data_IF_799483008748
#
_entry.id   IF_799483008748
#
_cell.length_a   1.000
_cell.length_b   1.000
_cell.length_c   1.000
_cell.angle_alpha   90.00
_cell.angle_beta   90.00
_cell.angle_gamma   90.00
#
_symmetry.space_group_name_H-M   'P 1'
#
loop_
_entity.id
_entity.type
_entity.pdbx_description
1 polymer ?
#
# COMPACT_ATOMS: atom_id res chain seq x y z
N UNK A 1 11.00 20.00 2.19
CA UNK A 1 11.44 19.03 1.50
C UNK A 1 12.72 19.13 0.47
N UNK A 2 12.70 20.78 0.44
CA UNK A 2 13.84 21.12 -0.63
C UNK A 2 15.50 20.74 0.13
N UNK A 3 15.74 20.95 1.33
CA UNK A 3 16.55 21.26 1.70
C UNK A 3 17.39 19.11 1.96
N UNK A 4 16.08 18.46 1.98
CA UNK A 4 16.46 16.97 2.01
C UNK A 4 17.06 16.70 0.54
N UNK A 5 16.45 17.13 -0.19
CA UNK A 5 16.66 17.13 -2.16
C UNK A 5 17.95 17.79 -2.17
N UNK A 6 18.33 18.42 -2.02
CA UNK A 6 19.31 19.49 -2.51
C UNK A 6 20.95 19.27 -1.31
N UNK A 7 20.24 18.82 -0.43
CA UNK A 7 21.32 18.80 0.12
C UNK A 7 21.74 17.13 1.40
N UNK A 8 20.31 16.95 1.15
CA UNK A 8 21.09 15.16 1.71
C UNK A 8 20.82 14.05 0.93
N UNK A 9 20.63 13.91 -0.50
CA UNK A 9 20.28 13.29 -1.69
C UNK A 9 18.78 12.76 -1.47
N UNK A 10 18.38 12.60 -0.89
CA UNK A 10 16.85 12.10 -0.64
C UNK A 10 16.00 12.71 -1.88
N UNK A 11 15.58 11.60 -2.35
CA UNK A 11 14.89 11.76 -4.12
C UNK A 11 13.62 11.07 -3.90
N UNK A 12 13.00 10.53 -2.92
CA UNK A 12 11.65 9.98 -2.59
C UNK A 12 11.22 10.10 -1.09
N UNK A 13 9.22 10.76 -1.23
CA UNK A 13 8.65 10.74 -0.24
C UNK A 13 7.63 9.76 -0.30
N UNK A 14 7.66 9.49 1.07
CA UNK A 14 5.93 8.65 1.24
C UNK A 14 5.30 9.45 2.00
N UNK A 15 3.53 9.14 1.18
CA UNK A 15 2.64 9.59 1.83
C UNK A 15 1.79 8.61 1.68
N UNK A 16 0.71 8.99 2.80
CA UNK A 16 -0.16 8.00 3.06
C UNK A 16 -1.59 8.65 3.05
N UNK A 17 -2.64 7.46 2.02
CA UNK A 17 -4.39 8.22 2.20
C UNK A 17 -4.97 7.11 3.22
N UNK A 18 -4.15 6.30 4.03
CA UNK A 18 -4.80 5.56 5.15
C UNK A 18 -4.30 6.00 7.04
N UNK A 19 -4.75 5.45 7.63
CA UNK A 19 -4.23 6.25 9.15
C UNK A 19 -4.87 7.55 9.65
N UNK A 20 -5.92 7.78 9.46
CA UNK A 20 -7.03 8.52 9.99
C UNK A 20 -6.32 9.07 11.06
N UNK A 21 -6.51 10.19 11.12
CA UNK A 21 -5.83 10.77 12.43
C UNK A 21 -4.12 10.73 12.77
N UNK A 22 -3.89 10.04 12.07
CA UNK A 22 -2.22 10.13 12.22
C UNK A 22 -1.10 10.55 10.93
N UNK A 23 -1.53 9.87 10.04
CA UNK A 23 -0.25 10.10 8.79
C UNK A 23 -1.34 10.55 7.75
N UNK A 24 -2.97 10.17 7.22
CA UNK A 24 -3.61 10.82 6.60
C UNK A 24 -3.40 11.91 6.00
N UNK A 25 -2.95 12.18 4.50
CA UNK A 25 -3.19 13.27 3.92
C UNK A 25 -4.61 13.36 3.42
N UNK A 26 -5.05 14.47 2.88
CA UNK A 26 -6.52 14.61 1.88
C UNK A 26 -6.41 15.28 1.09
N UNK A 27 -6.96 14.87 0.03
CA UNK A 27 -6.78 15.48 -1.70
C UNK A 27 -6.31 16.77 -1.53
N UNK A 28 -6.60 17.35 -0.95
CA UNK A 28 -5.88 18.92 -1.17
C UNK A 28 -4.24 19.44 -0.61
N UNK A 29 -4.10 18.57 0.36
CA UNK A 29 -2.58 18.29 1.02
C UNK A 29 -1.53 17.36 -0.22
N UNK A 30 -2.38 16.66 -0.41
CA UNK A 30 -2.07 15.57 -1.34
C UNK A 30 -1.76 16.18 -3.13
N UNK A 31 -3.05 17.08 -3.43
CA UNK A 31 -2.48 18.18 -4.62
C UNK A 31 -1.22 19.20 -4.55
N UNK A 32 -1.24 19.74 -3.22
CA UNK A 32 0.18 20.41 -2.78
C UNK A 32 1.70 19.56 -2.45
N UNK A 33 1.49 18.74 -2.20
CA UNK A 33 2.68 17.86 -2.04
C UNK A 33 3.14 17.03 -3.15
N UNK A 34 2.28 16.94 -3.97
CA UNK A 34 2.11 16.03 -5.52
C UNK A 34 3.14 17.19 -5.97
N UNK A 35 2.35 18.20 -6.28
CA UNK A 35 2.82 19.75 -6.83
C UNK A 35 4.63 20.00 -6.27
N UNK A 36 4.62 19.68 -5.09
CA UNK A 36 6.10 20.43 -4.45
C UNK A 36 7.19 19.14 -4.79
N UNK A 37 6.45 17.77 -5.23
CA UNK A 37 7.89 16.77 -5.60
C UNK A 37 8.17 16.89 -6.74
N UNK A 38 7.01 17.25 -7.74
CA UNK A 38 7.61 17.09 -9.28
C UNK A 38 8.08 19.08 -9.15
N UNK A 39 7.71 20.09 -8.38
CA UNK A 39 9.11 20.99 -8.66
C UNK A 39 10.13 20.58 -7.87
N UNK A 40 10.50 20.20 -7.36
CA UNK A 40 12.06 19.30 -6.41
C UNK A 40 12.47 18.09 -7.22
N UNK A 41 11.87 17.65 -8.43
CA UNK A 41 12.27 16.70 -9.12
C UNK A 41 11.82 15.06 -8.42
N UNK A 42 11.40 14.95 -6.93
CA UNK A 42 11.55 13.60 -6.31
C UNK A 42 10.36 12.91 -6.43
N UNK A 43 10.24 12.05 -5.97
CA UNK A 43 9.69 10.82 -6.62
C UNK A 43 7.67 10.43 -5.69
N UNK A 44 7.21 10.86 -5.64
CA UNK A 44 5.97 10.86 -4.79
C UNK A 44 5.12 9.28 -4.89
N UNK A 45 5.99 8.42 -3.49
CA UNK A 45 5.24 7.27 -2.87
C UNK A 45 4.02 7.39 -2.08
N UNK A 46 2.52 6.60 -2.86
CA UNK A 46 1.65 6.80 -1.71
C UNK A 46 1.09 5.70 -1.56
N UNK A 47 0.90 5.40 -0.19
CA UNK A 47 0.08 4.11 0.27
C UNK A 47 -1.41 4.53 0.11
N UNK A 48 -2.21 3.65 -0.70
CA UNK A 48 -3.11 3.94 -1.27
C UNK A 48 -4.46 3.11 -1.11
N UNK A 49 -4.92 3.05 0.48
CA UNK A 49 -6.40 3.08 1.25
C UNK A 49 -7.04 3.98 1.31
N UNK A 50 -8.45 3.82 1.34
CA UNK A 50 -9.30 4.99 1.36
C UNK A 50 -9.28 4.79 3.23
N UNK A 51 -8.58 6.12 3.76
CA UNK A 51 -8.52 5.93 5.26
C UNK A 51 -9.63 6.15 5.95
N UNK A 52 -10.58 6.70 5.88
CA UNK A 52 -12.08 6.89 6.20
C UNK A 52 -12.95 5.61 6.33
N UNK A 53 -12.89 4.94 5.21
CA UNK A 53 -13.52 3.53 4.93
C UNK A 53 -12.93 2.65 6.29
N UNK A 54 -11.63 2.68 5.98
CA UNK A 54 -10.63 1.97 7.12
C UNK A 54 -11.18 2.39 8.55
N UNK A 55 -11.52 3.21 8.84
CA UNK A 55 -11.51 3.56 9.84
C UNK A 55 -13.08 2.65 10.31
N UNK A 56 -14.12 3.49 9.83
CA UNK A 56 -15.30 3.17 9.51
C UNK A 56 -15.76 1.27 9.62
N UNK A 57 -14.63 1.05 8.68
CA UNK A 57 -14.73 -0.57 8.74
C UNK A 57 -13.64 -1.25 9.72
N UNK A 58 -12.73 -1.11 10.12
CA UNK A 58 -12.56 -1.25 11.37
C UNK A 58 -13.43 -1.34 12.69
N UNK A 59 -14.61 0.05 13.00
CA UNK A 59 -15.29 0.01 14.06
C UNK A 59 -16.33 -1.05 13.88
N UNK A 60 -16.37 -0.70 12.72
CA UNK A 60 -17.74 -2.00 11.92
C UNK A 60 -17.33 -3.35 12.62
N UNK A 61 -16.22 -3.55 12.18
CA UNK A 61 -15.76 -5.34 12.51
C UNK A 61 -15.82 -5.81 13.89
N UNK A 62 -15.32 -4.43 14.89
CA UNK A 62 -14.91 -4.53 16.64
C UNK A 62 -16.60 -4.66 16.85
N UNK A 63 -17.50 -3.71 16.50
CA UNK A 63 -19.12 -3.91 16.95
C UNK A 63 -19.40 -4.96 16.81
N UNK A 64 -19.07 -6.01 15.57
CA UNK A 64 -19.97 -7.01 15.22
C UNK A 64 -18.83 -8.70 16.40
N UNK A 65 -17.92 -7.78 17.68
CA UNK A 65 -17.33 -8.46 18.23
C UNK A 65 -15.83 -9.55 17.09
N UNK A 66 -15.25 -8.85 16.10
CA UNK A 66 -14.21 -9.65 15.30
C UNK A 66 -12.95 -8.97 15.49
N UNK A 67 -12.64 -9.58 16.65
CA UNK A 67 -10.82 -8.76 17.39
C UNK A 67 -9.65 -9.80 17.08
N UNK A 68 -9.91 -10.77 16.38
CA UNK A 68 -9.16 -11.37 15.35
C UNK A 68 -8.60 -10.79 14.50
N UNK A 69 -7.15 -11.61 14.39
CA UNK A 69 -6.43 -10.82 12.98
C UNK A 69 -6.94 -11.00 11.49
N UNK A 70 -8.52 -11.96 11.76
CA UNK A 70 -8.75 -11.79 10.38
C UNK A 70 -9.68 -10.42 10.26
N UNK A 71 -10.00 -9.81 11.16
CA UNK A 71 -10.73 -8.84 11.04
C UNK A 71 -9.42 -7.53 10.65
N UNK A 72 -8.56 -7.82 9.73
CA UNK A 72 -7.67 -6.94 9.20
C UNK A 72 -8.39 -6.62 7.58
N UNK A 73 -8.43 -8.21 7.34
CA UNK A 73 -9.08 -8.57 5.84
C UNK A 73 -10.38 -7.90 5.45
N UNK A 74 -11.12 -8.19 6.26
CA UNK A 74 -12.27 -7.72 6.83
C UNK A 74 -12.80 -6.54 6.91
N UNK A 75 -11.77 -5.39 7.38
CA UNK A 75 -12.27 -3.99 7.88
C UNK A 75 -11.61 -2.89 6.50
N UNK A 76 -10.70 -4.02 5.95
CA UNK A 76 -10.10 -3.41 4.54
C UNK A 76 -10.54 -4.25 3.28
N UNK A 77 -11.63 -4.47 2.74
CA UNK A 77 -11.46 -5.05 1.37
C UNK A 77 -10.98 -4.27 0.41
N UNK A 78 -10.87 -4.93 -0.71
CA UNK A 78 -9.72 -4.81 -1.90
C UNK A 78 -10.21 -3.67 -2.50
N UNK A 79 -11.68 -3.23 -2.71
CA UNK A 79 -12.68 -2.11 -3.26
C UNK A 79 -11.75 -0.70 -2.58
N UNK A 80 -11.57 -0.47 -1.17
CA UNK A 80 -11.04 0.26 -0.70
C UNK A 80 -9.11 1.08 -0.93
N UNK A 81 -8.41 -0.18 -1.62
CA UNK A 81 -7.03 0.30 -2.12
C UNK A 81 -7.17 0.94 -3.76
N UNK A 82 -8.80 -0.43 -4.48
CA UNK A 82 -8.40 0.22 -5.75
C UNK A 82 -9.25 2.03 -5.94
N UNK A 83 -10.30 2.22 -5.18
CA UNK A 83 -10.43 3.71 -5.00
C UNK A 83 -9.07 4.69 -4.64
N UNK A 84 -8.52 4.11 -3.73
CA UNK A 84 -7.57 5.46 -3.18
C UNK A 84 -6.84 5.43 -4.36
N UNK A 85 -6.12 3.96 -4.81
CA UNK A 85 -5.24 3.50 -5.84
C UNK A 85 -5.99 4.90 -7.28
N UNK A 86 -7.04 5.15 -7.39
CA UNK A 86 -7.72 5.35 -8.88
C UNK A 86 -7.27 7.19 -8.43
N UNK A 87 -7.78 7.37 -7.25
CA UNK A 87 -7.96 8.76 -6.79
C UNK A 87 -6.60 9.20 -6.90
N UNK A 88 -5.72 8.71 -6.56
CA UNK A 88 -4.28 9.40 -6.11
C UNK A 88 -3.60 9.49 -7.83
N UNK A 89 -3.73 8.53 -8.51
CA UNK A 89 -3.48 8.39 -9.76
C UNK A 89 -4.10 9.72 -11.07
N UNK A 90 -5.24 9.87 -10.18
CA UNK A 90 -6.29 10.77 -11.35
C UNK A 90 -5.53 12.62 -10.40
N UNK A 91 -5.21 12.63 -9.46
CA UNK A 91 -4.44 14.11 -8.53
C UNK A 91 -2.88 13.32 -9.16
N UNK A 92 -2.25 13.16 -9.40
CA UNK A 92 -0.99 13.12 -10.08
C UNK A 92 -0.94 13.39 -11.39
N UNK A 93 -1.88 12.78 -12.55
CA UNK A 93 -2.29 12.85 -13.41
C UNK A 93 -2.29 15.15 -13.89
N UNK A 94 -3.39 15.36 -12.70
CA UNK A 94 -3.07 16.29 -12.85
C UNK A 94 -2.34 17.32 -12.08
N UNK A 95 -1.61 17.25 -11.80
CA UNK A 95 0.07 17.42 -11.29
C UNK A 95 0.67 17.45 -11.90
N UNK A 96 1.03 16.37 -13.10
CA UNK A 96 2.01 16.13 -13.67
C UNK A 96 3.12 15.16 -13.19
N UNK A 97 2.48 14.98 -11.91
CA UNK A 97 3.76 14.40 -10.64
C UNK A 97 4.23 12.91 -11.01
N UNK A 98 5.37 11.79 -11.63
CA UNK A 98 5.43 10.42 -11.25
C UNK A 98 4.57 10.31 -9.72
N UNK A 99 3.80 8.94 -9.95
CA UNK A 99 3.29 9.15 -8.62
C UNK A 99 4.12 7.33 -8.98
N UNK A 100 4.21 6.52 -7.42
CA UNK A 100 4.93 5.15 -7.30
C UNK A 100 3.88 4.57 -6.22
N UNK A 101 3.50 4.08 -6.16
CA UNK A 101 2.13 3.23 -5.50
C UNK A 101 3.00 2.19 -4.88
N UNK A 102 3.02 2.22 -3.29
CA UNK A 102 3.74 1.18 -2.55
C UNK A 102 2.68 -0.36 -2.15
N UNK A 103 3.02 -1.10 -1.74
CA UNK A 103 2.20 -2.28 -1.13
C UNK A 103 1.45 -2.95 -2.13
N UNK A 104 1.16 -2.61 -3.36
CA UNK A 104 0.16 -3.08 -4.08
C UNK A 104 -0.60 -4.26 -3.67
N UNK A 105 -1.93 -4.91 -3.19
CA UNK A 105 -2.02 -6.04 -2.91
C UNK A 105 -2.89 -6.95 -3.96
N UNK A 106 -3.86 -5.93 -4.22
CA UNK A 106 -5.41 -6.84 -4.67
C UNK A 106 -5.05 -6.56 -5.80
N UNK A 107 -6.08 -7.33 -7.27
CA UNK A 107 -5.96 -7.44 -8.44
C UNK A 107 -6.78 -6.11 -8.88
N UNK A 108 -7.42 -5.91 -8.01
CA UNK A 108 -8.44 -4.61 -8.20
C UNK A 108 -7.49 -3.48 -8.45
N UNK A 109 -6.91 -3.15 -7.49
CA UNK A 109 -5.64 -1.82 -7.50
C UNK A 109 -4.88 -2.08 -8.81
N UNK A 110 -4.09 -3.61 -9.17
CA UNK A 110 -3.88 -3.96 -10.30
C UNK A 110 -3.82 -3.44 -11.27
N UNK A 111 -5.57 -3.29 -11.24
CA UNK A 111 -6.72 -3.63 -12.76
C UNK A 111 -6.88 -1.18 -12.82
N UNK A 112 -6.54 -1.32 -12.05
CA UNK A 112 -6.55 0.31 -12.39
C UNK A 112 -5.21 1.04 -12.65
N UNK A 113 -3.97 -0.27 -12.12
CA UNK A 113 -2.76 0.74 -12.41
C UNK A 113 -2.32 -0.11 -13.89
N UNK A 114 -2.99 -1.11 -14.32
CA UNK A 114 -2.63 -0.99 -15.72
C UNK A 114 -3.46 -0.54 -16.75
N UNK A 115 -4.88 0.34 -16.37
CA UNK A 115 -5.50 0.88 -17.21
C UNK A 115 -4.97 2.34 -17.27
N UNK A 116 -4.10 3.16 -15.72
CA UNK A 116 -3.60 3.85 -15.83
C UNK A 116 -2.52 4.19 -16.80
N UNK A 117 -1.99 3.19 -16.63
CA UNK A 117 -0.64 3.07 -17.68
C UNK A 117 -1.24 3.03 -19.27
N UNK A 118 -1.78 2.25 -19.62
CA UNK A 118 -2.81 2.05 -20.93
C UNK A 118 -3.12 3.64 -21.60
N UNK A 119 -3.65 4.09 -20.91
CA UNK A 119 -3.51 6.04 -20.87
C UNK A 119 -2.30 6.70 -20.69
N UNK A 120 -1.37 6.67 -21.11
CA UNK A 120 0.10 6.58 -20.67
C UNK A 120 -0.19 8.02 -20.27
N UNK A 121 -0.89 7.45 -18.39
CA UNK A 121 0.00 8.16 -17.42
C UNK A 121 0.84 7.81 -16.57
N UNK A 122 1.72 8.38 -16.27
CA UNK A 122 3.01 8.48 -15.28
C UNK A 122 3.01 7.70 -14.42
N UNK A 123 2.54 6.72 -13.93
CA UNK A 123 2.23 5.38 -12.55
C UNK A 123 2.91 4.61 -13.10
N UNK A 124 4.29 4.23 -11.36
CA UNK A 124 4.77 2.84 -11.02
C UNK A 124 3.89 2.33 -9.83
N UNK A 125 4.82 1.19 -9.60
CA UNK A 125 3.62 0.20 -8.75
C UNK A 125 4.83 -0.69 -8.44
N UNK A 126 4.94 -0.80 -6.77
CA UNK A 126 5.59 -1.90 -6.14
C UNK A 126 4.84 -3.08 -5.67
N UNK A 127 5.22 -4.26 -5.04
CA UNK A 127 4.35 -4.90 -4.52
C UNK A 127 5.75 -5.64 -3.61
N UNK A 128 5.26 -6.27 -2.37
CA UNK A 128 5.93 -6.87 -1.33
C UNK A 128 5.85 -8.40 -1.71
N UNK A 129 6.86 -9.55 -1.01
CA UNK A 129 7.37 -10.48 -1.32
C UNK A 129 5.89 -11.08 -0.91
N UNK A 130 5.38 -11.12 0.51
CA UNK A 130 4.15 -11.33 1.26
C UNK A 130 2.59 -11.32 -0.23
N UNK A 131 2.36 -10.21 -0.86
CA UNK A 131 1.77 -10.09 -1.41
C UNK A 131 1.96 -10.65 -2.73
N UNK A 132 3.26 -11.03 -2.98
CA UNK A 132 3.05 -11.61 -4.38
C UNK A 132 3.39 -13.17 -4.30
N UNK A 133 3.15 -13.74 -2.90
CA UNK A 133 3.60 -14.96 -2.70
C UNK A 133 2.77 -15.77 -2.34
N UNK A 134 2.04 -14.80 -0.96
CA UNK A 134 1.22 -15.68 0.39
C UNK A 134 -0.46 -15.07 0.19
N UNK A 135 -0.79 -15.64 0.91
CA UNK A 135 -2.90 -15.61 0.84
C UNK A 135 -3.32 -15.21 2.11
N UNK A 136 -4.43 -14.25 2.31
CA UNK A 136 -4.95 -14.07 3.13
C UNK A 136 -5.96 -15.47 4.41
N UNK A 137 -5.87 -16.64 3.52
CA UNK A 137 -6.08 -17.54 4.43
C UNK A 137 -5.82 -17.70 5.46
N UNK A 138 -4.06 -17.39 5.86
CA UNK A 138 -3.33 -17.12 6.98
C UNK A 138 -4.20 -16.19 8.24
N UNK A 139 -4.97 -15.59 7.77
CA UNK A 139 -5.81 -15.16 9.04
C UNK A 139 -6.44 -15.85 9.72
N UNK A 140 -7.11 -16.38 8.79
CA UNK A 140 -8.15 -17.63 9.41
C UNK A 140 -7.29 -19.10 10.10
N UNK A 141 -6.22 -19.09 10.55
CA UNK A 141 -5.48 -19.67 11.00
C UNK A 141 -6.26 -19.98 12.75
N UNK A 142 -5.96 -21.26 12.51
CA UNK A 142 -6.85 -21.70 14.42
C UNK A 142 -5.79 -21.33 15.83
N UNK A 143 -4.46 -21.19 15.62
CA UNK A 143 -3.49 -20.57 15.96
C UNK A 143 -3.47 -19.20 15.98
N UNK A 144 -3.99 -18.49 16.60
CA UNK A 144 -3.98 -16.57 16.69
C UNK A 144 -2.18 -16.05 16.27
N UNK A 145 -1.56 -16.97 17.33
CA UNK A 145 -0.18 -16.04 16.96
C UNK A 145 0.41 -16.42 15.63
N UNK A 146 0.15 -17.97 14.84
CA UNK A 146 0.24 -17.57 13.76
C UNK A 146 -0.51 -16.33 12.60
N UNK A 147 -1.72 -16.50 13.35
CA UNK A 147 -2.63 -15.39 11.94
C UNK A 147 -2.02 -14.08 12.14
N UNK A 148 -1.79 -13.78 13.18
CA UNK A 148 -1.49 -12.48 14.21
C UNK A 148 0.21 -12.40 13.11
N UNK A 149 1.22 -13.60 12.84
CA UNK A 149 2.43 -12.97 12.13
C UNK A 149 2.18 -12.35 10.71
N UNK A 150 1.28 -13.18 9.83
CA UNK A 150 0.78 -12.31 8.76
C UNK A 150 0.09 -10.84 8.60
N UNK A 151 -0.30 -10.02 9.76
CA UNK A 151 -0.65 -8.69 9.66
C UNK A 151 0.03 -7.71 9.01
N UNK A 152 -0.64 -7.27 7.93
CA UNK A 152 0.71 -6.68 7.10
C UNK A 152 -0.85 -5.50 6.22
N UNK A 153 -0.72 -4.22 6.10
CA UNK A 153 -1.24 -3.25 5.09
C UNK A 153 -0.75 -2.84 3.79
N UNK A 154 -1.64 -2.83 3.13
CA UNK A 154 -2.89 -3.17 3.09
C UNK A 154 -3.15 -5.22 3.31
N UNK A 155 -3.68 -5.59 3.32
CA UNK A 155 -3.94 -7.16 3.82
C UNK A 155 -3.82 -8.04 2.53
N UNK A 156 -3.34 -9.08 2.90
CA UNK A 156 -3.05 -10.28 2.28
C UNK A 156 -4.57 -10.50 1.56
N UNK A 157 -4.95 -10.68 0.28
CA UNK A 157 -6.23 -11.30 0.10
C UNK A 157 -6.68 -12.87 0.16
N UNK A 158 -7.28 -12.85 0.05
CA UNK A 158 -8.03 -14.26 0.25
C UNK A 158 -8.25 -15.16 -1.05
N UNK A 159 -8.60 -14.17 -2.39
CA UNK A 159 -8.43 -15.17 -3.45
C UNK A 159 -7.03 -15.56 -3.97
N UNK A 160 -6.58 -17.21 -4.50
CA UNK A 160 -5.63 -17.55 -4.34
C UNK A 160 -4.83 -16.91 -5.51
N UNK A 161 -5.55 -16.79 -6.75
CA UNK A 161 -5.46 -15.97 -8.23
C UNK A 161 -4.59 -14.36 -7.67
N UNK A 162 -5.15 -13.71 -6.63
CA UNK A 162 -4.52 -11.98 -6.48
C UNK A 162 -2.63 -12.53 -6.96
N UNK A 163 -2.07 -13.47 -6.31
CA UNK A 163 -0.60 -13.44 -6.48
C UNK A 163 -0.34 -13.64 -7.63
N UNK A 164 -0.72 -14.35 -8.68
CA UNK A 164 -0.26 -14.81 -10.32
C UNK A 164 -0.74 -14.00 -11.01
N UNK A 165 -1.70 -12.85 -10.78
CA UNK A 165 -2.99 -11.71 -11.54
C UNK A 165 -2.23 -10.90 -11.13
N UNK A 166 -1.61 -10.18 -10.26
CA UNK A 166 -1.10 -9.38 -10.10
C UNK A 166 0.05 -8.93 -10.87
N UNK A 167 0.99 -10.01 -10.33
CA UNK A 167 2.68 -10.24 -10.77
C UNK A 167 2.37 -10.22 -12.56
N UNK A 168 1.27 -10.96 -13.29
CA UNK A 168 1.60 -10.55 -14.67
C UNK A 168 1.10 -9.17 -15.13
N UNK A 169 0.14 -8.29 -14.10
CA UNK A 169 -0.09 -7.02 -14.47
C UNK A 169 1.08 -5.75 -14.10
N UNK A 170 1.64 -6.56 -13.09
CA UNK A 170 2.92 -5.57 -12.85
C UNK A 170 4.19 -5.59 -13.79
N UNK A 171 4.19 -6.85 -14.55
CA UNK A 171 5.13 -7.34 -15.29
C UNK A 171 4.64 -6.66 -16.55
N UNK A 172 3.91 -6.37 -16.93
CA UNK A 172 3.37 -6.04 -18.36
C UNK A 172 3.54 -4.40 -18.80
N UNK A 173 5.00 -4.03 -19.22
CA UNK A 173 5.35 -3.31 -19.77
C UNK A 173 4.29 -2.82 -21.14
N UNK A 174 3.48 -1.49 -20.88
CA UNK A 174 2.60 -1.46 -21.85
C UNK A 174 3.00 -1.18 -23.59
N UNK A 175 4.09 -0.56 -23.91
CA UNK A 175 4.76 -0.33 -25.05
C UNK A 175 6.03 -0.48 -24.87
N UNK A 176 7.29 -0.81 -25.94
CA UNK A 176 8.42 -0.13 -25.95
C UNK A 176 8.73 1.09 -26.54
N UNK A 177 9.23 2.13 -25.76
CA UNK A 177 9.39 3.21 -25.99
C UNK A 177 8.87 4.30 -25.05
N UNK A 178 7.66 3.93 -24.25
CA UNK A 178 6.85 5.08 -23.80
C UNK A 178 7.72 5.87 -22.73
N UNK A 179 7.03 6.60 -22.28
CA UNK A 179 7.72 7.62 -20.69
C UNK A 179 7.47 6.50 -19.96
N UNK A 180 8.27 5.83 -18.74
CA UNK A 180 8.19 4.91 -17.84
C UNK A 180 8.18 3.12 -18.65
N UNK A 181 8.58 3.17 -19.82
CA UNK A 181 9.08 2.15 -20.08
C UNK A 181 10.39 2.00 -19.98
N UNK A 182 10.77 0.45 -19.08
CA UNK A 182 12.31 0.60 -19.01
C UNK A 182 12.94 -0.05 -20.60
N UNK A 183 13.95 0.29 -20.92
CA UNK A 183 14.99 -0.32 -21.56
C UNK A 183 15.23 -1.65 -20.96
N UNK A 184 16.34 -2.69 -21.76
CA UNK A 184 16.26 -3.98 -21.25
C UNK A 184 16.84 -4.16 -19.73
N UNK A 185 17.41 -3.44 -19.58
CA UNK A 185 18.36 -3.58 -18.22
C UNK A 185 17.05 -2.74 -16.24
N UNK A 186 15.92 -2.46 -17.10
CA UNK A 186 15.06 -2.49 -15.40
C UNK A 186 14.14 -3.41 -15.42
N UNK A 187 13.66 -4.50 -14.56
CA UNK A 187 12.78 -4.99 -14.65
C UNK A 187 11.44 -3.69 -13.58
N UNK A 188 10.57 -3.50 -13.59
CA UNK A 188 9.70 -2.47 -13.00
C UNK A 188 9.33 -2.88 -11.87
N UNK A 189 9.02 -3.89 -11.08
CA UNK A 189 8.66 -4.79 -10.05
C UNK A 189 9.99 -4.79 -9.05
N UNK A 190 10.12 -3.68 -8.32
CA UNK A 190 10.69 -4.18 -6.80
C UNK A 190 9.63 -4.92 -6.44
N UNK A 191 10.40 -5.77 -5.72
CA UNK A 191 9.52 -6.48 -4.73
C UNK A 191 10.50 -6.26 -3.59
N UNK A 192 9.69 -5.50 -2.21
CA UNK A 192 10.41 -5.06 -1.09
C UNK A 192 10.43 -6.30 -0.58
N UNK A 193 11.82 -6.54 0.36
CA UNK A 193 11.54 -7.58 1.54
C UNK A 193 11.25 -6.69 2.92
N UNK A 194 9.60 -6.56 3.13
CA UNK A 194 9.05 -5.94 4.47
C UNK A 194 8.08 -7.15 4.82
N UNK A 195 8.41 -8.52 5.43
CA UNK A 195 7.95 -9.22 6.44
C UNK A 195 7.22 -8.42 7.16
N UNK A 196 6.03 -7.94 7.14
CA UNK A 196 4.75 -7.22 8.06
C UNK A 196 5.33 -7.39 9.67
N UNK A 197 6.16 -5.79 10.01
CA UNK A 197 5.86 -5.28 11.32
C UNK A 197 4.47 -5.33 11.59
N UNK A 198 3.88 -5.71 12.46
CA UNK A 198 2.57 -5.73 12.94
C UNK A 198 2.86 -3.72 13.07
N UNK A 199 2.79 -2.61 12.51
CA UNK A 199 2.23 -1.54 13.22
C UNK A 199 1.48 -1.17 14.76
N UNK A 200 2.50 -0.87 15.44
CA UNK A 200 1.61 -0.90 16.27
C UNK A 200 0.85 -0.01 16.82
N UNK A 201 -0.80 -0.69 17.16
CA UNK A 201 -1.77 0.45 17.30
C UNK A 201 -3.02 0.41 15.94
N UNK A 202 -3.16 -0.75 15.44
CA UNK A 202 -4.20 -1.36 14.73
C UNK A 202 -5.44 -1.94 16.01
N UNK A 203 -6.39 -0.60 16.40
CA UNK A 203 -7.56 -0.91 16.71
C UNK A 203 -7.86 -2.11 16.94
N UNK A 204 -8.32 -2.96 15.68
CA UNK A 204 -8.66 -4.45 15.54
C UNK A 204 -8.34 -5.71 16.22
N UNK A 205 -6.79 -5.38 16.55
CA UNK A 205 -6.06 -6.31 16.97
C UNK A 205 -6.18 -6.39 18.58
N UNK A 206 -6.67 -7.06 19.38
CA UNK A 206 -7.09 -7.41 20.70
C UNK A 206 -6.60 -8.63 21.36
N UNK A 207 -5.29 -8.56 21.48
CA UNK A 207 -4.99 -10.25 21.97
C UNK A 207 -5.75 -10.73 23.17
N UNK A 208 -5.84 -11.76 22.95
CA UNK A 208 -7.07 -12.97 24.78
C UNK A 208 -6.07 -12.15 26.04
N UNK A 209 -7.62 -11.80 26.56
CA UNK A 209 -6.81 -11.50 28.28
C UNK A 209 -5.24 -12.45 28.69
N UNK A 210 -4.36 -11.08 28.78
CA UNK A 210 -3.38 -12.14 29.54
C UNK A 210 -1.79 -12.67 28.55
N UNK A 211 -2.26 -12.05 27.23
CA UNK A 211 -1.56 -12.45 26.71
C UNK A 211 -0.55 -11.05 26.11
N UNK A 212 1.08 -10.48 26.69
CA UNK A 212 1.60 -9.94 26.56
C UNK A 212 2.02 -9.86 24.98
N UNK A 213 2.07 -8.73 24.20
CA UNK A 213 2.51 -9.18 22.80
C UNK A 213 4.09 -8.61 23.21
N UNK A 214 4.68 -9.93 23.02
CA UNK A 214 6.37 -9.64 23.07
C UNK A 214 7.04 -8.52 21.72
N UNK A 215 6.61 -7.45 21.40
CA UNK A 215 7.17 -6.64 20.67
C UNK A 215 8.50 -6.42 20.66
N UNK A 216 8.97 -6.77 19.60
CA UNK A 216 10.78 -6.91 19.28
C UNK A 216 10.90 -5.87 19.27
N UNK A 217 11.71 -5.51 20.20
CA UNK A 217 12.26 -3.60 20.51
C UNK A 217 13.23 -3.28 19.58
N UNK A 218 13.02 -2.42 18.44
CA UNK A 218 13.58 -1.70 17.73
C UNK A 218 15.21 -1.22 18.94
N UNK A 219 16.58 -1.34 18.50
CA UNK A 219 17.27 -0.96 18.72
C UNK A 219 17.51 0.41 18.07
N UNK A 220 17.36 1.54 18.78
CA UNK A 220 17.82 2.90 18.22
C UNK A 220 19.08 2.75 18.49
N UNK A 221 19.93 3.17 17.20
CA UNK A 221 21.05 3.95 16.33
C UNK A 221 21.43 3.41 15.32
#
# INVERSE_FOLDING_TARGET
METLVREKGVNSFQMFMTYKDLYMLRDSELYQVLRACRDIGAIARVHAENGELVAEGAKEALDLGITGPEGIEISRPEELEAEATHRVITIANRTHCPVYLVNVSSMSAGDVIAAAKMQGKVVYAETTTAHATLTGLHYYHQDWFHAAAYVTVPPLRLDTNTSAYLMSLLAKCPTPGTPGCPTPRQPMVWVSHFLGAAFPGHPVLQAPHGVGVPFPGHPVL
#
